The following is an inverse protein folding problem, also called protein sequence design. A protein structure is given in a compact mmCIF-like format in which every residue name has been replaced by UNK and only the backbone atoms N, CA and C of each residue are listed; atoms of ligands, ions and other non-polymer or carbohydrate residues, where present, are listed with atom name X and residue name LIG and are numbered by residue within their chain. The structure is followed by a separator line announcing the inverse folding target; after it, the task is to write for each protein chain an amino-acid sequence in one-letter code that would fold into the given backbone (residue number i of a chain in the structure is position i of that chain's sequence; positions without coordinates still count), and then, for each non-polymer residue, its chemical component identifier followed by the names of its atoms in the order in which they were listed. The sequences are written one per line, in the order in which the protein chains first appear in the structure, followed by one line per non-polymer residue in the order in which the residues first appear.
data_IF_987534690450
#
_entry.id   IF_987534690450
#
_cell.length_a   1.000
_cell.length_b   1.000
_cell.length_c   1.000
_cell.angle_alpha   90.00
_cell.angle_beta   90.00
_cell.angle_gamma   90.00
#
_symmetry.space_group_name_H-M   'P 1'
#
loop_
_entity.id
_entity.type
_entity.pdbx_description
1 polymer ?
#
# COMPACT_ATOMS: atom_id res chain seq x y z
N UNK A 1 -9.04 -37.64 18.78
CA UNK A 1 -8.45 -36.36 19.08
C UNK A 1 -7.54 -36.53 19.91
N UNK A 2 -6.10 -35.86 19.11
CA UNK A 2 -4.80 -36.55 19.53
C UNK A 2 -4.28 -35.33 19.98
N UNK A 3 -3.21 -35.12 21.19
CA UNK A 3 -2.14 -34.09 21.85
C UNK A 3 -1.06 -34.48 21.48
N UNK A 4 -0.30 -33.50 21.18
CA UNK A 4 0.98 -32.99 21.03
C UNK A 4 1.81 -32.46 21.53
N UNK A 5 2.67 -32.85 22.12
CA UNK A 5 3.81 -32.22 22.57
C UNK A 5 4.58 -30.71 21.88
N UNK A 6 5.48 -30.21 22.02
CA UNK A 6 6.20 -29.30 21.70
C UNK A 6 7.00 -29.52 20.08
N UNK A 7 7.83 -30.92 20.89
CA UNK A 7 8.88 -31.09 19.62
C UNK A 7 7.61 -32.29 18.78
N UNK A 8 6.70 -32.59 18.69
CA UNK A 8 5.99 -33.08 17.99
C UNK A 8 5.03 -32.40 17.11
N UNK A 9 5.07 -31.01 17.34
CA UNK A 9 4.17 -29.71 16.79
C UNK A 9 5.35 -29.27 16.14
N UNK A 10 6.37 -29.31 16.72
CA UNK A 10 7.58 -28.77 15.50
C UNK A 10 7.80 -29.50 14.09
N UNK A 11 7.65 -30.81 14.35
CA UNK A 11 7.71 -32.10 13.56
C UNK A 11 6.88 -32.12 12.47
N UNK A 12 5.36 -31.56 12.77
CA UNK A 12 4.24 -31.49 12.61
C UNK A 12 4.01 -30.65 11.44
N UNK A 13 4.56 -29.02 11.72
CA UNK A 13 4.24 -27.72 11.42
C UNK A 13 5.59 -27.51 10.55
N UNK A 14 6.63 -28.60 10.28
CA UNK A 14 8.09 -28.75 10.13
C UNK A 14 8.79 -27.19 10.25
N UNK A 15 8.54 -26.54 11.68
CA UNK A 15 9.27 -25.74 12.39
C UNK A 15 10.29 -26.29 13.04
N UNK A 16 11.67 -25.29 13.64
CA UNK A 16 12.09 -25.68 14.80
C UNK A 16 11.12 -25.33 16.30
N UNK A 17 11.74 -26.20 17.22
CA UNK A 17 10.96 -25.93 18.72
C UNK A 17 11.31 -24.44 19.47
N UNK A 18 11.61 -23.77 18.94
CA UNK A 18 12.21 -22.35 19.81
C UNK A 18 11.17 -21.44 19.14
N UNK A 19 10.62 -21.67 17.92
CA UNK A 19 9.76 -21.12 17.09
C UNK A 19 8.65 -21.52 17.43
N UNK A 20 8.02 -22.91 17.69
CA UNK A 20 6.32 -23.29 18.22
C UNK A 20 6.61 -22.41 19.37
N UNK A 21 7.50 -22.82 20.89
CA UNK A 21 7.65 -22.25 22.05
C UNK A 21 7.00 -20.68 21.68
N UNK A 22 7.65 -19.61 20.84
CA UNK A 22 7.60 -18.17 20.72
C UNK A 22 5.86 -18.16 19.81
N UNK A 23 5.39 -18.95 19.27
CA UNK A 23 4.41 -18.61 18.77
C UNK A 23 3.05 -18.98 19.67
N UNK A 24 3.06 -20.02 20.05
CA UNK A 24 2.62 -20.72 21.48
C UNK A 24 2.50 -19.79 22.49
N UNK A 25 3.85 -18.75 22.72
CA UNK A 25 3.83 -17.41 24.13
C UNK A 25 3.09 -16.66 23.27
N UNK A 26 2.92 -16.37 21.96
CA UNK A 26 2.60 -15.07 21.56
C UNK A 26 0.90 -15.00 21.01
N UNK A 27 0.60 -16.73 21.50
CA UNK A 27 -1.02 -16.75 21.25
C UNK A 27 -1.54 -16.73 19.85
N UNK A 28 -0.64 -17.17 18.63
CA UNK A 28 -0.48 -17.36 17.49
C UNK A 28 -0.87 -18.69 16.89
N UNK A 29 -0.32 -19.76 17.83
CA UNK A 29 -0.45 -20.82 17.67
C UNK A 29 -1.32 -21.81 18.74
N UNK A 30 -2.28 -22.43 18.13
CA UNK A 30 -3.05 -23.07 19.43
C UNK A 30 -2.85 -24.07 20.36
N UNK A 31 -2.65 -23.58 21.19
CA UNK A 31 -1.66 -24.61 21.86
C UNK A 31 -2.51 -24.01 23.52
N UNK A 32 -2.26 -24.97 24.65
CA UNK A 32 -2.39 -24.70 25.86
C UNK A 32 -1.53 -24.96 26.96
N UNK A 33 -0.71 -24.10 27.54
CA UNK A 33 -0.06 -24.93 28.52
C UNK A 33 -0.23 -24.90 30.11
N UNK A 34 -0.13 -26.19 30.03
CA UNK A 34 -0.69 -26.85 30.85
C UNK A 34 0.59 -27.27 32.04
N UNK A 35 0.42 -26.44 33.27
CA UNK A 35 1.60 -26.60 33.79
C UNK A 35 3.18 -25.67 33.55
N UNK A 36 4.01 -27.04 33.35
CA UNK A 36 5.04 -26.48 33.02
C UNK A 36 5.08 -27.36 31.25
N UNK A 37 4.70 -27.87 30.59
CA UNK A 37 4.34 -28.12 29.50
C UNK A 37 3.78 -27.33 28.39
N UNK A 38 3.80 -27.70 26.73
CA UNK A 38 2.95 -26.80 26.04
C UNK A 38 2.22 -28.12 25.23
N UNK A 39 0.74 -28.42 25.10
CA UNK A 39 -0.07 -29.01 24.88
C UNK A 39 -0.67 -28.41 23.47
N UNK A 40 -0.49 -29.15 21.98
CA UNK A 40 -1.26 -28.72 21.01
C UNK A 40 -2.39 -29.82 20.77
N UNK A 41 -3.53 -29.63 19.77
CA UNK A 41 -4.76 -30.35 19.26
C UNK A 41 -3.96 -30.36 18.05
N UNK A 42 -3.70 -32.20 17.78
CA UNK A 42 -3.30 -32.10 16.18
C UNK A 42 -4.96 -31.45 14.96
N UNK A 43 -5.73 -31.58 15.66
CA UNK A 43 -7.60 -30.79 14.37
C UNK A 43 -7.09 -29.05 14.25
N UNK A 44 -6.73 -28.85 15.41
CA UNK A 44 -6.40 -27.10 15.89
C UNK A 44 -5.02 -26.86 15.11
N UNK A 45 -4.50 -27.59 14.55
CA UNK A 45 -2.94 -27.61 14.22
C UNK A 45 -3.61 -27.43 12.47
N UNK A 46 -4.23 -28.40 12.20
CA UNK A 46 -4.46 -28.37 11.11
C UNK A 46 -5.52 -27.31 10.55
N UNK A 47 -6.45 -27.02 11.49
CA UNK A 47 -7.87 -25.92 11.24
C UNK A 47 -6.54 -24.91 11.09
N UNK A 48 -5.92 -24.35 11.74
CA UNK A 48 -4.63 -23.34 11.40
C UNK A 48 -4.27 -23.33 10.37
N UNK A 49 -3.76 -24.45 9.85
CA UNK A 49 -2.50 -24.63 8.52
C UNK A 49 -3.48 -24.17 7.57
N UNK A 50 -4.79 -24.43 7.35
CA UNK A 50 -5.80 -24.63 6.40
C UNK A 50 -6.09 -23.35 6.66
N UNK A 51 -6.46 -22.34 7.74
CA UNK A 51 -6.15 -20.54 7.57
C UNK A 51 -5.36 -20.14 7.18
N UNK A 52 -4.15 -20.44 7.56
CA UNK A 52 -2.97 -19.74 7.47
C UNK A 52 -2.79 -19.48 5.24
N UNK A 53 -2.92 -20.72 4.88
CA UNK A 53 -2.79 -21.02 3.21
C UNK A 53 -3.83 -20.10 3.16
N UNK A 54 -5.63 -20.12 3.10
CA UNK A 54 -6.16 -19.17 2.80
C UNK A 54 -6.11 -17.50 2.75
N UNK A 55 -5.26 -17.65 4.58
CA UNK A 55 -5.32 -16.02 4.32
C UNK A 55 -3.78 -15.55 2.88
N UNK A 56 -3.01 -16.36 2.94
CA UNK A 56 -1.54 -15.96 2.03
C UNK A 56 -2.02 -16.22 0.87
N UNK A 57 -3.08 -17.07 0.19
CA UNK A 57 -3.42 -17.23 -0.67
C UNK A 57 -4.09 -15.62 -1.18
N UNK A 58 -5.00 -15.08 -0.17
CA UNK A 58 -5.50 -13.96 -0.71
C UNK A 58 -5.00 -13.06 -1.06
N UNK A 59 -4.01 -13.07 0.15
CA UNK A 59 -2.93 -11.71 0.03
C UNK A 59 -2.07 -11.59 -1.07
N UNK A 60 -1.27 -12.88 -1.66
CA UNK A 60 -1.17 -12.70 -2.93
C UNK A 60 -1.94 -12.61 -3.95
N UNK A 61 -3.28 -13.03 -3.89
CA UNK A 61 -3.97 -12.34 -5.47
C UNK A 61 -4.39 -11.14 -5.14
N UNK A 62 -4.52 -10.29 -3.95
CA UNK A 62 -4.46 -9.25 -3.46
C UNK A 62 -3.68 -8.26 -4.11
N UNK A 63 -2.11 -8.99 -3.55
CA UNK A 63 -0.66 -7.90 -4.37
C UNK A 63 -0.68 -7.94 -5.88
N UNK A 64 -1.22 -8.96 -6.40
CA UNK A 64 -1.09 -9.19 -7.63
C UNK A 64 -2.35 -8.75 -8.68
N UNK A 65 -3.67 -8.84 -8.09
CA UNK A 65 -4.14 -7.85 -8.57
C UNK A 65 -3.95 -6.10 -8.65
N UNK A 66 -3.62 -5.97 -7.64
CA UNK A 66 -3.48 -4.39 -7.09
C UNK A 66 -1.94 -4.28 -8.01
N UNK A 67 -1.22 -5.01 -8.53
CA UNK A 67 -0.14 -4.99 -9.55
C UNK A 67 -0.20 -4.60 -10.79
N UNK A 68 -1.21 -5.41 -11.36
CA UNK A 68 -1.74 -5.51 -12.18
C UNK A 68 -2.86 -3.84 -12.94
N UNK A 69 -3.58 -3.72 -12.02
CA UNK A 69 -4.33 -2.23 -12.01
C UNK A 69 -3.36 -1.61 -11.81
N UNK A 70 -1.99 -1.26 -11.26
CA UNK A 70 -0.93 0.02 -11.39
C UNK A 70 -0.59 -0.02 -12.44
N UNK A 71 -0.15 -1.12 -13.39
CA UNK A 71 0.58 -1.36 -14.38
C UNK A 71 -0.72 -0.79 -15.46
N UNK A 72 -1.61 -1.34 -15.83
CA UNK A 72 -2.73 -0.74 -16.50
C UNK A 72 -2.98 0.59 -16.65
N UNK A 73 -2.82 1.30 -15.36
CA UNK A 73 -3.03 2.79 -15.12
C UNK A 73 -2.32 3.63 -15.54
N UNK A 74 -0.61 3.29 -15.74
CA UNK A 74 0.49 3.41 -15.83
C UNK A 74 0.32 3.47 -17.78
N UNK A 75 -0.04 2.46 -18.09
CA UNK A 75 -0.15 2.72 -19.42
C UNK A 75 -0.83 3.33 -20.29
N UNK A 76 -2.15 4.02 -19.51
CA UNK A 76 -2.73 5.22 -19.81
C UNK A 76 -1.84 6.04 -19.47
N UNK A 77 -0.68 6.28 -19.74
CA UNK A 77 -0.39 8.09 -19.87
C UNK A 77 -1.13 8.61 -21.38
N UNK A 78 -2.08 8.90 -20.87
CA UNK A 78 -2.59 10.46 -21.84
C UNK A 78 -1.76 10.59 -23.00
N UNK A 79 -1.47 10.73 -24.51
CA UNK A 79 -0.61 11.38 -24.67
C UNK A 79 -0.37 12.85 -23.95
N UNK A 80 0.96 13.15 -23.36
CA UNK A 80 0.91 14.55 -23.06
C UNK A 80 0.85 15.47 -24.27
N UNK A 81 -0.23 16.39 -24.05
CA UNK A 81 -0.27 17.44 -24.92
C UNK A 81 0.68 18.20 -24.90
N UNK A 82 1.30 17.62 -26.12
CA UNK A 82 2.44 18.83 -27.00
C UNK A 82 1.93 20.01 -26.32
N UNK A 83 2.22 20.64 -26.09
CA UNK A 83 1.78 21.83 -26.49
C UNK A 83 2.79 22.58 -26.96
N UNK A 84 2.93 22.17 -28.37
CA UNK A 84 3.71 22.93 -28.94
C UNK A 84 3.71 24.33 -29.31
N UNK A 85 4.85 24.75 -28.95
CA UNK A 85 4.44 26.48 -28.42
C UNK A 85 3.90 27.15 -29.70
N UNK A 86 2.87 27.55 -29.73
CA UNK A 86 2.41 28.42 -31.05
C UNK A 86 3.38 29.77 -30.91
N UNK A 87 3.55 29.29 -32.34
CA UNK A 87 4.88 30.43 -32.54
C UNK A 87 4.51 31.47 -32.93
N UNK A 88 4.82 32.17 -31.70
CA UNK A 88 4.77 33.72 -31.47
C UNK A 88 4.19 34.52 -32.64
N UNK A 89 3.47 34.86 -33.46
CA UNK A 89 3.42 35.86 -34.57
C UNK A 89 3.83 37.04 -34.18
N UNK A 90 4.56 37.59 -34.26
CA UNK A 90 5.35 39.04 -34.18
C UNK A 90 4.67 39.92 -32.93
N UNK A 91 5.11 40.00 -32.03
CA UNK A 91 4.47 40.93 -31.24
C UNK A 91 5.18 42.51 -32.24
N UNK A 92 3.67 43.21 -32.62
CA UNK A 92 3.99 44.31 -32.55
C UNK A 92 3.99 45.41 -31.51
N UNK A 93 5.01 46.18 -31.73
CA UNK A 93 5.62 46.96 -30.42
C UNK A 93 3.78 47.89 -29.80
N UNK A 94 3.60 47.30 -28.58
CA UNK A 94 2.25 48.18 -28.08
C UNK A 94 2.61 49.53 -28.21
N UNK A 95 1.65 50.60 -28.06
CA UNK A 95 2.02 52.16 -28.79
C UNK A 95 2.41 52.28 -27.00
N UNK A 96 2.92 52.84 -26.58
CA UNK A 96 3.24 53.62 -24.92
C UNK A 96 2.04 54.32 -24.92
N UNK A 97 1.59 54.19 -23.94
CA UNK A 97 0.45 55.82 -23.75
C UNK A 97 1.31 56.16 -22.93
N UNK A 98 1.81 57.54 -23.72
CA UNK A 98 1.95 59.08 -23.00
C UNK A 98 1.37 59.59 -21.74
N UNK A 99 1.27 59.45 -20.77
CA UNK A 99 0.46 59.77 -19.70
C UNK A 99 1.20 61.40 -19.07
N UNK A 100 2.11 61.96 -20.24
CA UNK A 100 2.54 63.26 -20.12
C UNK A 100 1.05 64.39 -20.18
N UNK A 101 0.20 63.88 -21.14
CA UNK A 101 -1.05 64.44 -21.76
C UNK A 101 -2.07 64.97 -20.62
N UNK A 102 -2.18 64.27 -19.65
CA UNK A 102 -2.87 64.23 -18.18
C UNK A 102 -2.19 65.23 -17.39
N UNK A 103 -1.50 66.25 -17.25
CA UNK A 103 -0.70 66.31 -16.38
C UNK A 103 -1.17 68.25 -16.17
N UNK A 104 -1.84 68.38 -16.92
CA UNK A 104 -2.37 70.06 -17.02
C UNK A 104 -4.50 69.95 -16.91
N UNK A 105 -5.11 69.18 -16.37
CA UNK A 105 -6.37 69.06 -15.63
C UNK A 105 -6.90 70.09 -14.67
N UNK A 106 -7.05 71.51 -15.37
CA UNK A 106 -7.82 72.81 -14.06
C UNK A 106 -8.82 71.69 -12.89
N UNK A 107 -8.11 72.11 -12.26
CA UNK A 107 -9.21 71.01 -11.04
C UNK A 107 -10.53 72.18 -10.95
N UNK A 108 -11.88 71.02 -11.10
CA UNK A 108 -13.07 71.69 -11.00
C UNK A 108 -13.52 72.12 -9.78
N UNK A 109 -13.31 73.51 -9.34
CA UNK A 109 -13.74 74.00 -7.74
C UNK A 109 -15.05 74.26 -7.90
N UNK A 110 -15.86 74.19 -6.54
CA UNK A 110 -16.80 75.03 -5.98
C UNK A 110 -18.52 74.47 -6.52
#
# INVERSE_FOLDING_TARGET
MRTLDVDECAEFLKVERSTVLKLAGEGKLPGAKIGRAWVFLEDDLVEYVRTQVRAQMRERQAKAEISDMLERSAAVTPPMITVTPLRRRGRRASPTIDFSRYENLPELGG
#
